data_IF_422783132463
#
_entry.id   IF_422783132463
#
_cell.length_a   1.000
_cell.length_b   1.000
_cell.length_c   1.000
_cell.angle_alpha   90.00
_cell.angle_beta   90.00
_cell.angle_gamma   90.00
#
_symmetry.space_group_name_H-M   'P 1'
#
loop_
_entity.id
_entity.type
_entity.pdbx_description
1 polymer ?
#
# COMPACT_ATOMS: atom_id res chain seq x y z
N UNK A 1 25.76 -22.83 4.57
CA UNK A 1 24.50 -22.20 5.44
C UNK A 1 23.78 -21.08 4.69
N UNK A 2 22.72 -20.96 3.97
CA UNK A 2 22.63 -19.67 3.71
C UNK A 2 21.45 -18.90 4.75
N UNK A 3 22.03 -17.51 5.26
CA UNK A 3 20.94 -17.05 6.30
C UNK A 3 20.40 -16.59 5.69
N UNK A 4 18.91 -17.19 6.28
CA UNK A 4 17.91 -16.35 5.88
C UNK A 4 17.67 -14.99 6.14
N UNK A 5 17.92 -14.11 4.97
CA UNK A 5 18.20 -13.01 4.14
C UNK A 5 16.48 -12.10 4.64
N UNK A 6 15.66 -12.98 4.77
CA UNK A 6 14.32 -12.36 4.60
C UNK A 6 13.52 -12.71 6.32
N UNK A 7 12.53 -12.09 6.39
CA UNK A 7 11.61 -12.18 7.55
C UNK A 7 10.38 -12.15 6.90
N UNK A 8 9.21 -13.41 7.26
CA UNK A 8 8.18 -13.44 6.85
C UNK A 8 7.12 -12.65 7.78
N UNK A 9 6.59 -11.54 7.83
CA UNK A 9 5.73 -11.25 8.25
C UNK A 9 4.14 -11.59 7.82
N UNK A 10 3.34 -12.15 8.77
CA UNK A 10 1.79 -12.30 8.59
C UNK A 10 0.72 -11.65 9.73
N UNK A 11 0.33 -11.05 8.79
CA UNK A 11 -1.07 -9.90 9.32
C UNK A 11 -2.43 -11.00 9.59
N UNK A 12 -3.27 -10.67 10.36
CA UNK A 12 -4.49 -11.24 10.68
C UNK A 12 -5.36 -10.67 11.46
N UNK A 13 -6.35 -10.30 10.21
CA UNK A 13 -7.72 -9.80 10.80
C UNK A 13 -8.79 -10.52 11.56
N UNK A 14 -9.39 -9.57 12.03
CA UNK A 14 -10.43 -9.87 13.11
C UNK A 14 -10.67 -8.98 14.35
N UNK A 15 -11.81 -9.10 15.11
CA UNK A 15 -11.97 -8.31 16.09
C UNK A 15 -10.59 -7.46 17.16
N UNK A 16 -9.25 -8.41 17.36
CA UNK A 16 -8.13 -7.90 17.52
C UNK A 16 -7.37 -8.34 16.07
N UNK A 17 -6.74 -7.81 15.66
CA UNK A 17 -5.59 -8.06 14.52
C UNK A 17 -4.48 -8.46 15.36
N UNK A 18 -3.87 -9.52 14.54
CA UNK A 18 -2.47 -10.29 15.22
C UNK A 18 -1.32 -10.03 14.38
N UNK A 19 0.12 -9.48 14.35
CA UNK A 19 0.88 -9.60 13.82
C UNK A 19 2.11 -10.33 14.03
N UNK A 20 2.47 -11.33 13.13
CA UNK A 20 3.46 -12.57 13.43
C UNK A 20 5.00 -11.79 12.39
N UNK A 21 5.83 -11.77 13.09
CA UNK A 21 7.18 -11.81 12.52
C UNK A 21 7.85 -13.15 12.48
N UNK A 22 8.22 -13.95 11.73
CA UNK A 22 8.95 -15.44 11.26
C UNK A 22 8.18 -16.65 12.16
N UNK A 23 6.62 -16.11 12.23
CA UNK A 23 5.54 -17.34 13.06
C UNK A 23 5.56 -16.79 14.91
N UNK A 24 6.53 -15.22 15.16
CA UNK A 24 6.59 -15.11 15.80
C UNK A 24 5.67 -14.12 16.74
N UNK A 25 4.52 -13.90 17.70
CA UNK A 25 3.72 -12.94 18.06
C UNK A 25 4.32 -11.51 18.57
N UNK A 26 4.08 -10.83 17.44
CA UNK A 26 4.72 -8.92 17.48
C UNK A 26 3.54 -8.18 18.68
N UNK A 27 2.56 -8.66 17.88
CA UNK A 27 1.40 -7.73 18.40
C UNK A 27 -0.12 -8.41 18.59
N UNK A 28 -0.66 -8.31 18.87
CA UNK A 28 -2.48 -8.97 19.37
C UNK A 28 -2.09 -10.09 19.94
N UNK A 29 -3.00 -11.47 19.37
CA UNK A 29 -2.84 -12.70 20.23
C UNK A 29 -2.35 -13.74 19.38
N UNK A 30 -1.84 -14.76 19.56
CA UNK A 30 -1.74 -15.48 18.25
C UNK A 30 -2.97 -16.45 17.87
N UNK A 31 -2.98 -16.02 16.33
CA UNK A 31 -4.25 -16.80 15.87
C UNK A 31 -4.17 -18.36 15.93
N UNK A 32 -5.58 -18.73 16.11
CA UNK A 32 -5.67 -20.10 15.90
C UNK A 32 -4.67 -21.04 14.51
N UNK A 33 -4.22 -22.29 14.23
CA UNK A 33 -3.35 -22.97 13.91
C UNK A 33 -3.75 -23.05 12.35
N UNK A 34 -5.14 -23.61 12.33
CA UNK A 34 -5.82 -23.57 10.45
C UNK A 34 -5.93 -21.53 10.06
N UNK A 35 -6.01 -20.63 11.21
CA UNK A 35 -6.04 -19.77 10.17
C UNK A 35 -5.06 -19.10 9.49
N UNK A 36 -5.70 -18.63 7.99
CA UNK A 36 -4.26 -18.30 7.06
C UNK A 36 -4.28 -16.56 7.73
N UNK A 37 -2.98 -15.92 7.26
CA UNK A 37 -2.84 -14.62 7.32
C UNK A 37 -3.30 -14.06 6.38
N UNK A 38 -4.53 -12.61 6.26
CA UNK A 38 -4.94 -11.63 5.30
C UNK A 38 -3.87 -11.52 4.32
N UNK A 39 -2.95 -11.23 5.15
CA UNK A 39 -1.18 -10.62 4.27
C UNK A 39 -0.11 -11.07 4.56
N UNK A 40 0.34 -11.76 4.05
CA UNK A 40 2.35 -12.21 3.93
C UNK A 40 3.03 -11.35 3.47
N UNK A 41 4.23 -10.68 3.92
CA UNK A 41 5.13 -9.55 3.73
C UNK A 41 6.15 -10.32 3.82
N UNK A 42 7.41 -10.65 2.98
CA UNK A 42 8.65 -11.06 3.25
C UNK A 42 9.49 -9.98 3.12
N UNK A 43 10.10 -9.31 4.45
CA UNK A 43 11.14 -8.13 5.02
C UNK A 43 12.51 -8.90 5.10
N UNK A 44 13.33 -8.10 4.28
CA UNK A 44 14.88 -8.09 4.43
C UNK A 44 15.08 -7.78 5.95
N UNK A 45 16.10 -8.43 6.25
CA UNK A 45 16.39 -8.42 8.01
C UNK A 45 16.96 -7.08 8.11
N UNK A 46 17.62 -6.45 7.41
CA UNK A 46 18.22 -5.18 7.34
C UNK A 46 17.55 -3.81 7.29
N UNK A 47 15.86 -4.21 7.03
CA UNK A 47 15.34 -3.04 6.99
C UNK A 47 14.20 -3.03 8.20
N UNK A 48 14.41 -4.17 8.99
CA UNK A 48 13.34 -4.25 10.47
C UNK A 48 13.94 -3.00 11.49
N UNK A 49 15.30 -2.57 11.32
CA UNK A 49 15.86 -1.69 12.10
C UNK A 49 16.08 -0.30 12.04
N UNK A 50 15.51 1.21 12.75
CA UNK A 50 15.33 2.24 12.47
C UNK A 50 16.64 2.28 11.78
N UNK A 51 16.85 2.91 10.50
CA UNK A 51 17.83 4.44 10.30
C UNK A 51 16.97 5.28 9.18
N UNK A 52 16.96 6.42 10.68
CA UNK A 52 17.40 7.99 10.00
C UNK A 52 18.76 7.91 9.92
N UNK A 53 18.98 8.09 8.39
CA UNK A 53 20.49 8.75 8.18
C UNK A 53 19.78 9.44 6.46
N UNK A 54 20.23 10.46 6.63
CA UNK A 54 20.46 11.00 5.08
C UNK A 54 22.19 11.08 4.52
N UNK A 55 22.22 10.39 3.30
CA UNK A 55 23.64 10.52 2.81
C UNK A 55 24.89 9.27 2.66
N UNK A 56 24.71 8.64 1.71
CA UNK A 56 26.12 8.54 1.06
C UNK A 56 26.21 7.79 -0.81
N UNK A 57 25.88 8.97 -1.67
CA UNK A 57 26.51 8.51 -2.59
C UNK A 57 26.24 7.37 -3.87
N UNK A 58 25.67 7.92 -4.45
CA UNK A 58 25.78 6.91 -6.24
C UNK A 58 24.50 6.00 -6.16
N UNK A 59 23.36 5.74 -5.62
CA UNK A 59 21.98 5.26 -5.85
C UNK A 59 20.66 6.17 -5.79
N UNK A 60 20.05 6.31 -6.89
CA UNK A 60 19.13 6.68 -7.50
C UNK A 60 17.65 6.58 -5.84
N UNK A 61 18.48 6.41 -4.62
CA UNK A 61 17.44 5.58 -3.54
C UNK A 61 16.56 7.10 -3.05
N UNK A 62 15.28 6.90 -3.78
CA UNK A 62 13.84 7.19 -3.25
C UNK A 62 13.73 6.83 -1.85
N UNK A 63 13.43 8.27 -0.47
CA UNK A 63 13.50 8.01 0.91
C UNK A 63 12.45 6.38 0.86
N UNK A 64 12.79 5.79 1.83
CA UNK A 64 11.76 4.74 2.19
C UNK A 64 11.40 4.56 3.23
N UNK A 65 10.19 4.65 3.59
CA UNK A 65 9.44 4.75 4.49
C UNK A 65 9.49 3.37 5.55
N UNK A 66 9.32 3.70 6.84
CA UNK A 66 9.68 2.38 7.61
C UNK A 66 8.39 1.61 7.49
N UNK A 67 8.42 0.05 7.42
CA UNK A 67 6.66 -0.50 7.07
C UNK A 67 5.99 -0.17 8.88
N UNK A 68 6.66 -0.35 9.74
CA UNK A 68 5.93 0.06 10.88
C UNK A 68 4.48 1.44 10.85
N UNK A 69 5.32 2.16 10.14
CA UNK A 69 4.08 3.45 9.51
C UNK A 69 2.72 2.79 8.96
N UNK A 70 2.68 1.99 8.51
CA UNK A 70 1.77 1.41 7.89
C UNK A 70 1.06 0.44 8.38
N UNK A 71 1.92 -0.59 9.76
CA UNK A 71 1.51 -1.61 10.56
C UNK A 71 0.12 -1.29 10.92
N UNK A 72 -0.36 -0.53 11.56
CA UNK A 72 -1.58 -0.30 11.93
C UNK A 72 -2.81 0.00 11.07
N UNK A 73 -2.60 0.57 9.90
CA UNK A 73 -3.45 0.63 8.31
C UNK A 73 -3.25 -0.97 7.85
N UNK A 74 -2.47 -1.37 7.93
CA UNK A 74 -2.48 -2.41 7.05
C UNK A 74 -2.96 -4.08 7.72
N UNK A 75 -3.44 -4.15 9.65
CA UNK A 75 -3.60 -4.58 10.24
C UNK A 75 -5.13 -4.25 10.46
N UNK A 76 -5.61 -2.89 10.41
CA UNK A 76 -7.42 -2.82 10.06
C UNK A 76 -7.71 -1.82 9.57
N UNK A 77 -6.83 -1.26 8.00
CA UNK A 77 -7.38 -0.28 7.20
C UNK A 77 -8.76 -1.34 5.97
N UNK A 78 -8.84 -0.33 5.08
CA UNK A 78 -9.14 -1.74 3.94
C UNK A 78 -8.64 -1.32 2.85
N UNK A 79 -7.45 -2.26 3.02
CA UNK A 79 -6.96 -2.79 1.89
C UNK A 79 -7.02 -3.42 0.86
N UNK A 80 -5.79 -2.30 0.02
CA UNK A 80 -6.70 -2.65 -1.65
C UNK A 80 -5.08 -2.92 -2.22
N UNK A 81 -5.33 -3.75 -3.37
CA UNK A 81 -4.03 -3.61 -4.34
C UNK A 81 -2.97 -2.68 -4.65
N UNK A 82 -3.90 -1.71 -5.40
CA UNK A 82 -3.59 -0.35 -5.42
C UNK A 82 -2.90 0.63 -4.50
N UNK A 83 -3.54 0.41 -3.36
CA UNK A 83 -2.76 0.92 -2.14
C UNK A 83 -1.84 0.50 -1.86
N UNK A 84 -1.43 -0.96 -1.64
CA UNK A 84 0.02 -1.65 -1.43
C UNK A 84 1.16 -1.40 -2.33
N UNK A 85 0.26 -1.12 -3.63
CA UNK A 85 1.53 -0.44 -5.07
C UNK A 85 1.77 0.23 -4.16
N UNK A 86 1.65 1.27 -3.70
CA UNK A 86 1.87 2.66 -2.91
C UNK A 86 2.90 2.18 -2.02
N UNK A 87 2.37 1.41 -0.90
CA UNK A 87 3.14 1.03 0.60
C UNK A 87 4.56 -0.17 -0.31
N UNK A 88 4.30 -0.60 -1.20
CA UNK A 88 5.69 -1.49 -2.13
C UNK A 88 6.52 -0.37 -2.79
N UNK A 89 6.11 0.88 -3.37
CA UNK A 89 6.74 1.27 -3.79
C UNK A 89 7.54 2.49 -2.28
N UNK A 90 6.64 3.17 -1.31
CA UNK A 90 7.71 3.68 -0.77
C UNK A 90 8.15 3.22 0.57
N UNK A 91 8.08 1.66 0.45
CA UNK A 91 8.84 0.58 1.86
C UNK A 91 10.16 0.14 0.98
N UNK A 92 9.75 0.29 -0.32
CA UNK A 92 10.89 -1.43 -1.14
C UNK A 92 10.14 -2.40 -1.03
N UNK A 93 9.48 -3.08 0.17
CA UNK A 93 8.94 -4.31 0.07
C UNK A 93 8.16 -4.73 -0.33
N UNK A 94 7.97 -6.11 -0.98
CA UNK A 94 7.34 -6.76 -2.16
C UNK A 94 6.26 -6.90 -1.29
N UNK A 95 4.94 -6.59 -1.65
CA UNK A 95 3.61 -6.71 -1.20
C UNK A 95 2.71 -7.84 -2.14
N UNK A 96 2.83 -9.19 -1.22
CA UNK A 96 1.74 -10.16 -1.66
C UNK A 96 0.66 -10.24 -1.02
N UNK A 97 -0.11 -10.96 -2.17
CA UNK A 97 -1.52 -10.58 -1.52
C UNK A 97 -1.31 -12.44 -1.08
N UNK A 98 -1.81 -12.95 -0.26
CA UNK A 98 -1.82 -14.91 -0.04
C UNK A 98 -0.64 -15.08 -0.94
N UNK A 99 0.63 -14.98 -1.19
CA UNK A 99 1.80 -15.40 -1.76
C UNK A 99 1.58 -15.68 -3.94
N UNK A 100 0.10 -14.70 -3.76
CA UNK A 100 -0.43 -14.61 -5.49
C UNK A 100 0.61 -13.93 -6.61
N UNK A 101 1.55 -13.68 -6.39
CA UNK A 101 2.04 -12.15 -6.71
C UNK A 101 3.33 -12.14 -6.69
N UNK A 102 4.25 -12.66 -6.90
CA UNK A 102 5.75 -13.11 -6.34
C UNK A 102 6.39 -11.80 -6.96
N UNK A 103 6.04 -10.71 -7.89
CA UNK A 103 6.47 -9.34 -8.28
C UNK A 103 5.70 -7.99 -7.39
N UNK A 104 5.01 -8.74 -6.83
CA UNK A 104 4.40 -7.46 -6.03
C UNK A 104 3.21 -6.92 -6.73
N UNK A 105 2.79 -6.05 -5.92
CA UNK A 105 1.58 -5.07 -6.40
C UNK A 105 1.96 -3.90 -6.89
N UNK A 106 1.52 -3.53 -8.61
CA UNK A 106 2.04 -2.04 -9.31
C UNK A 106 0.77 -2.08 -10.22
N UNK A 107 -0.70 -2.64 -9.50
CA UNK A 107 -2.08 -2.13 -9.42
C UNK A 107 -2.66 -0.22 -9.38
N UNK A 108 -2.90 -0.06 -10.54
CA UNK A 108 -3.98 1.49 -10.51
C UNK A 108 -5.03 1.23 -9.66
N UNK A 109 -5.31 2.87 -9.06
CA UNK A 109 -7.08 2.46 -8.83
C UNK A 109 -7.86 3.08 -9.89
N UNK A 110 -8.64 1.60 -10.01
CA UNK A 110 -9.71 1.86 -10.94
C UNK A 110 -11.12 2.01 -10.99
N UNK A 111 -11.49 2.19 -9.60
CA UNK A 111 -12.96 2.59 -9.57
C UNK A 111 -12.32 3.37 -8.14
N UNK A 112 -13.69 4.08 -7.65
CA UNK A 112 -13.94 5.25 -6.19
C UNK A 112 -13.87 4.25 -5.08
N UNK A 113 -13.97 2.93 -5.12
CA UNK A 113 -13.41 1.83 -3.82
C UNK A 113 -11.91 1.99 -3.64
N UNK A 114 -10.90 1.45 -4.70
CA UNK A 114 -9.68 1.79 -4.66
C UNK A 114 -9.34 3.13 -4.06
N UNK A 115 -9.49 4.32 -4.94
CA UNK A 115 -9.09 5.71 -4.39
C UNK A 115 -10.04 5.73 -2.78
N UNK A 116 -11.12 5.14 -2.30
CA UNK A 116 -11.29 5.22 -1.04
C UNK A 116 -10.38 4.73 0.06
N UNK A 117 -9.35 3.48 -0.45
CA UNK A 117 -8.72 2.88 0.01
C UNK A 117 -7.35 3.51 0.43
N UNK A 118 -6.85 4.17 -0.80
CA UNK A 118 -6.00 5.04 -0.57
C UNK A 118 -5.98 6.30 0.28
N UNK A 119 -7.07 6.78 0.41
CA UNK A 119 -7.08 8.11 0.60
C UNK A 119 -7.62 7.80 2.31
N UNK A 120 -8.09 6.78 2.93
CA UNK A 120 -7.82 6.19 4.19
C UNK A 120 -6.50 6.14 4.54
N UNK A 121 -5.56 5.03 3.45
CA UNK A 121 -4.46 4.74 4.10
C UNK A 121 -3.74 6.31 4.43
N UNK A 122 -4.11 7.23 3.35
CA UNK A 122 -3.68 8.32 3.92
C UNK A 122 -4.12 9.13 5.08
N UNK A 123 -4.64 8.90 5.17
CA UNK A 123 -5.81 9.52 6.53
C UNK A 123 -5.21 8.75 7.89
N UNK A 124 -4.35 7.63 7.95
CA UNK A 124 -3.99 6.96 9.12
C UNK A 124 -2.44 6.90 8.99
N UNK A 125 -2.08 7.45 7.42
CA UNK A 125 -0.43 7.68 7.47
C UNK A 125 -0.34 8.59 6.62
N UNK A 126 -0.32 10.03 7.01
CA UNK A 126 -0.52 11.22 6.38
C UNK A 126 1.31 11.56 6.03
N UNK A 127 2.12 10.83 6.37
CA UNK A 127 3.35 10.88 5.90
C UNK A 127 3.78 10.61 4.37
N UNK A 128 2.91 9.18 4.40
CA UNK A 128 2.55 8.79 2.85
C UNK A 128 2.45 9.56 1.55
N UNK A 129 1.63 10.07 2.01
CA UNK A 129 0.88 10.93 1.45
C UNK A 129 2.02 12.73 0.21
N UNK A 130 3.04 12.95 1.34
CA UNK A 130 4.21 13.46 0.81
C UNK A 130 4.99 12.80 -0.32
N UNK A 131 5.01 11.83 -0.48
CA UNK A 131 5.64 10.75 -1.53
C UNK A 131 5.10 10.17 -2.39
N UNK A 132 3.54 10.91 -2.68
CA UNK A 132 2.71 10.11 -3.80
C UNK A 132 3.38 10.78 -5.36
N UNK A 133 4.11 11.75 -5.32
CA UNK A 133 4.33 11.50 -6.71
C UNK A 133 5.11 10.56 -7.26
N UNK A 134 6.14 9.72 -6.16
CA UNK A 134 6.91 8.80 -7.03
C UNK A 134 6.10 7.68 -7.20
N UNK A 135 4.85 7.84 -7.47
CA UNK A 135 4.44 6.69 -8.12
C UNK A 135 4.64 6.92 -9.47
N UNK A 136 4.96 7.98 -10.23
CA UNK A 136 5.07 8.37 -11.49
C UNK A 136 5.64 7.30 -12.26
N UNK A 137 6.66 7.07 -11.46
CA UNK A 137 7.98 5.94 -11.83
C UNK A 137 7.46 4.32 -11.91
N UNK A 138 6.57 4.13 -11.71
CA UNK A 138 6.03 2.97 -11.14
C UNK A 138 5.24 2.46 -12.48
N UNK A 139 4.29 3.15 -13.58
CA UNK A 139 4.15 2.88 -15.09
C UNK A 139 3.56 4.05 -15.03
N UNK A 140 3.37 4.46 -16.84
CA UNK A 140 2.15 4.77 -17.36
C UNK A 140 0.92 5.35 -17.03
N UNK A 141 0.26 4.34 -16.11
CA UNK A 141 -0.91 4.32 -16.00
C UNK A 141 -0.88 5.19 -13.89
N UNK A 142 0.09 4.74 -13.71
CA UNK A 142 0.35 5.44 -12.25
C UNK A 142 1.15 7.18 -12.87
N UNK A 143 1.56 7.48 -13.25
CA UNK A 143 2.30 8.64 -14.31
C UNK A 143 0.82 9.55 -14.46
N UNK A 144 0.00 8.87 -15.49
CA UNK A 144 -1.23 9.77 -15.16
C UNK A 144 -2.12 9.86 -14.43
N UNK A 145 -2.40 8.97 -13.85
CA UNK A 145 -3.28 9.30 -12.54
C UNK A 145 -2.58 10.20 -11.10
N UNK A 146 -1.39 10.26 -11.46
CA UNK A 146 -0.67 11.40 -10.61
C UNK A 146 -0.52 13.02 -10.96
N UNK A 147 -0.63 12.77 -12.62
CA UNK A 147 -0.94 13.90 -12.83
C UNK A 147 -2.03 14.56 -12.64
N UNK A 148 -3.03 13.71 -12.52
CA UNK A 148 -4.54 13.95 -12.60
C UNK A 148 -5.03 14.28 -10.81
N UNK A 149 -4.39 13.98 -9.89
CA UNK A 149 -4.36 13.30 -8.46
C UNK A 149 -5.25 14.67 -7.92
N UNK A 150 -4.93 16.03 -7.84
CA UNK A 150 -5.64 16.68 -7.30
C UNK A 150 -7.30 16.74 -7.89
N UNK A 151 -7.55 16.66 -9.30
CA UNK A 151 -8.61 16.38 -9.90
C UNK A 151 -9.83 14.94 -9.29
N UNK A 152 -8.84 14.46 -9.09
CA UNK A 152 -9.44 13.42 -8.85
C UNK A 152 -10.12 13.24 -7.30
N UNK A 153 -9.05 13.41 -5.99
CA UNK A 153 -9.26 13.44 -5.09
C UNK A 153 -10.04 14.41 -4.37
N UNK A 154 -10.34 15.66 -5.11
CA UNK A 154 -11.28 17.09 -4.79
C UNK A 154 -12.56 16.33 -5.68
N UNK A 155 -12.72 15.79 -6.42
CA UNK A 155 -13.89 15.30 -7.06
C UNK A 155 -14.52 13.99 -6.04
N UNK A 156 -13.68 13.14 -5.58
CA UNK A 156 -14.04 12.01 -5.05
C UNK A 156 -14.21 12.66 -3.72
N UNK A 157 -13.79 13.19 -2.56
CA UNK A 157 -14.13 13.91 -1.70
C UNK A 157 -15.18 14.89 -1.44
N UNK A 158 -15.83 15.29 -2.52
CA UNK A 158 -17.61 15.81 -2.97
C UNK A 158 -18.30 14.77 -2.97
N UNK A 159 -18.37 13.35 -3.39
CA UNK A 159 -18.93 12.19 -3.87
C UNK A 159 -18.57 11.49 -2.29
N UNK A 160 -17.87 11.47 -1.86
CA UNK A 160 -18.13 10.82 -0.55
C UNK A 160 -19.40 11.29 0.57
N UNK A 161 -19.34 12.03 0.27
CA UNK A 161 -20.74 12.12 1.38
C UNK A 161 -22.14 11.90 0.46
N UNK A 162 -22.31 11.09 -0.60
CA UNK A 162 -23.33 11.08 -1.34
C UNK A 162 -24.19 10.12 -0.73
N UNK A 163 -25.57 10.43 -0.28
CA UNK A 163 -26.47 9.27 0.09
C UNK A 163 -26.43 8.01 -0.43
N UNK A 164 -26.08 7.86 -1.66
CA UNK A 164 -26.10 6.93 -2.43
C UNK A 164 -24.93 5.66 -1.70
N UNK A 165 -24.21 6.08 -1.29
CA UNK A 165 -22.54 5.75 -1.54
C UNK A 165 -21.36 5.43 -2.65
N UNK A 166 -22.61 5.73 -4.15
CA UNK A 166 -21.97 5.71 -5.16
C UNK A 166 -21.07 7.27 -5.27
N UNK A 167 -20.15 7.41 -6.31
CA UNK A 167 -19.03 8.52 -6.67
C UNK A 167 -18.97 8.03 -8.27
N UNK A 168 -20.13 8.30 -9.17
CA UNK A 168 -19.84 8.15 -10.68
C UNK A 168 -19.23 9.06 -11.34
N UNK A 169 -19.17 10.18 -10.95
CA UNK A 169 -18.13 11.11 -11.63
C UNK A 169 -16.75 10.81 -11.43
N UNK A 170 -16.38 10.63 -10.32
CA UNK A 170 -15.01 9.96 -9.90
C UNK A 170 -14.55 8.90 -10.76
N UNK A 171 -15.43 7.96 -10.66
CA UNK A 171 -15.72 6.68 -11.68
C UNK A 171 -15.20 7.08 -13.22
N UNK A 172 -15.92 8.45 -13.95
CA UNK A 172 -15.71 8.53 -14.93
C UNK A 172 -14.41 9.19 -15.15
N UNK A 173 -14.18 10.02 -14.60
CA UNK A 173 -12.35 10.09 -14.17
C UNK A 173 -11.75 9.49 -14.48
N UNK A 174 -11.78 8.24 -13.47
CA UNK A 174 -10.61 6.97 -13.52
C UNK A 174 -11.11 6.34 -14.96
N UNK A 175 -12.08 6.36 -15.21
CA UNK A 175 -11.96 5.55 -16.42
C UNK A 175 -11.59 6.43 -18.29
N UNK A 176 -11.64 7.66 -18.05
CA UNK A 176 -11.02 8.51 -19.04
C UNK A 176 -9.83 8.25 -18.93
N UNK A 177 -9.16 8.24 -17.99
CA UNK A 177 -7.77 8.17 -17.57
C UNK A 177 -7.25 6.99 -18.40
N UNK A 178 -7.62 5.59 -17.72
CA UNK A 178 -7.68 4.53 -18.37
C UNK A 178 -7.43 4.59 -19.67
N UNK A 179 -8.78 4.65 -20.49
CA UNK A 179 -8.94 4.86 -21.78
C UNK A 179 -8.06 5.89 -22.66
N UNK A 180 -7.51 7.00 -22.08
CA UNK A 180 -6.70 7.85 -22.98
C UNK A 180 -4.93 7.40 -23.01
N UNK A 181 -4.82 6.34 -21.91
CA UNK A 181 -3.34 5.78 -21.85
C UNK A 181 -3.32 4.39 -22.97
N UNK A 182 -4.28 4.36 -23.62
CA UNK A 182 -4.79 3.55 -25.00
C UNK A 182 -4.65 3.96 -25.95
N UNK A 183 -4.73 5.20 -26.65
CA UNK A 183 -5.09 5.96 -27.94
C UNK A 183 -3.66 6.84 -28.28
#
# INVERSE_FOLDING_TARGET
MVEDTVCTIGVYGGRQPSILVNNHLVYGRMPDSETQPDIIADVPKDRLVANLNPASDGMTDSPRLPLELFAAWLANGDVGLSSLAIVQRLTGITMTVNGTREHGCEDTPKDPGDLRRILGMFDMVPVARAYLSLMRDVSDDWKTIIDHWGELEKQYRKEERNPSGCAPKTYRILKRLKEGNHA
#
